data_IF_526072052676
#
_entry.id   IF_526072052676
#
_cell.length_a   1.000
_cell.length_b   1.000
_cell.length_c   1.000
_cell.angle_alpha   90.00
_cell.angle_beta   90.00
_cell.angle_gamma   90.00
#
_symmetry.space_group_name_H-M   'P 1'
#
loop_
_entity.id
_entity.type
_entity.pdbx_description
1 polymer ?
#
# COMPACT_ATOMS: atom_id res chain seq x y z
N UNK A 1 -18.78 74.07 11.76
CA UNK A 1 -18.09 74.99 12.59
C UNK A 1 -16.39 74.71 12.94
N UNK A 2 -15.60 75.31 12.34
CA UNK A 2 -14.45 76.05 12.64
C UNK A 2 -14.13 76.16 13.96
N UNK A 3 -13.34 75.77 14.23
CA UNK A 3 -11.83 76.64 15.25
C UNK A 3 -10.47 75.72 14.56
N UNK A 4 -9.69 75.95 14.39
CA UNK A 4 -8.90 77.09 13.80
C UNK A 4 -8.07 76.87 15.48
N UNK A 5 -6.59 76.64 15.61
CA UNK A 5 -5.53 76.61 14.93
C UNK A 5 -4.22 77.05 15.69
N UNK A 6 -3.52 76.05 15.21
CA UNK A 6 -1.62 76.66 14.89
C UNK A 6 -1.35 77.25 16.33
N UNK A 7 0.01 76.17 17.17
CA UNK A 7 1.16 76.92 17.25
C UNK A 7 2.58 76.68 16.24
N UNK A 8 3.08 77.29 15.78
CA UNK A 8 4.15 76.90 14.48
C UNK A 8 5.52 77.22 15.81
N UNK A 9 6.55 76.21 15.54
CA UNK A 9 7.69 76.84 14.88
C UNK A 9 8.33 76.00 14.11
N UNK A 10 8.55 76.25 12.92
CA UNK A 10 9.52 75.72 12.19
C UNK A 10 11.35 75.86 11.93
N UNK A 11 12.08 76.16 11.33
CA UNK A 11 12.33 74.65 10.29
C UNK A 11 13.85 74.72 10.61
N UNK A 12 14.50 73.79 9.53
CA UNK A 12 15.89 74.03 8.98
C UNK A 12 16.96 73.24 9.82
N UNK A 13 17.58 72.32 9.35
CA UNK A 13 19.26 71.73 9.76
C UNK A 13 18.44 70.26 10.37
N UNK A 14 18.62 68.82 10.20
CA UNK A 14 19.50 68.31 8.91
C UNK A 14 19.32 67.22 8.09
N UNK A 15 18.74 67.46 7.19
CA UNK A 15 19.16 66.55 6.19
C UNK A 15 20.47 65.69 6.29
N UNK A 16 20.49 64.68 6.67
CA UNK A 16 21.85 63.86 5.58
C UNK A 16 21.98 62.85 6.57
N UNK A 17 21.93 61.52 6.27
CA UNK A 17 22.75 60.11 6.42
C UNK A 17 21.77 59.49 7.70
N UNK A 18 21.33 58.35 7.95
CA UNK A 18 21.95 57.03 8.12
C UNK A 18 20.56 56.03 7.48
N UNK A 19 20.68 55.25 6.33
CA UNK A 19 20.36 54.30 6.22
C UNK A 19 20.86 52.73 6.61
N UNK A 20 20.32 52.66 7.67
CA UNK A 20 20.63 51.04 7.89
C UNK A 20 19.65 50.98 9.21
N UNK A 21 18.36 50.27 9.33
CA UNK A 21 18.08 48.91 9.51
C UNK A 21 16.81 48.72 9.20
N UNK A 22 17.32 47.41 8.04
CA UNK A 22 16.73 46.31 8.29
C UNK A 22 17.57 45.05 8.72
N UNK A 23 17.59 45.15 9.91
CA UNK A 23 17.40 43.44 10.77
C UNK A 23 16.33 43.11 12.18
N UNK A 24 15.67 43.40 11.56
CA UNK A 24 14.23 42.45 12.51
C UNK A 24 14.63 40.87 12.17
N UNK A 25 15.22 40.42 13.21
CA UNK A 25 15.19 38.67 13.41
C UNK A 25 13.61 38.34 13.68
N UNK A 26 12.75 38.02 12.05
CA UNK A 26 12.15 36.96 12.34
C UNK A 26 12.37 35.49 12.52
N UNK A 27 12.74 35.59 13.67
CA UNK A 27 13.20 34.23 14.08
C UNK A 27 11.74 32.75 13.94
N UNK A 28 11.82 32.13 12.39
CA UNK A 28 11.46 31.53 11.88
C UNK A 28 12.61 29.98 11.94
N UNK A 29 12.00 29.61 13.41
CA UNK A 29 12.40 28.35 13.52
C UNK A 29 11.87 27.37 12.51
N UNK A 30 12.82 27.09 11.26
CA UNK A 30 12.67 26.14 10.32
C UNK A 30 12.76 25.16 11.21
N UNK A 31 11.85 24.47 11.54
CA UNK A 31 11.72 22.94 11.71
C UNK A 31 12.38 22.45 10.28
N UNK A 32 13.88 22.33 10.25
CA UNK A 32 14.23 21.61 9.23
C UNK A 32 14.49 20.12 9.71
N UNK A 33 13.04 19.74 9.37
CA UNK A 33 12.92 17.96 9.04
C UNK A 33 14.21 17.49 8.67
N UNK A 34 14.82 17.24 9.12
CA UNK A 34 16.28 16.51 8.68
C UNK A 34 15.71 15.07 8.51
N UNK A 35 14.94 14.78 7.04
CA UNK A 35 14.91 13.74 6.50
C UNK A 35 16.39 12.92 6.79
N UNK A 36 16.20 12.16 7.83
CA UNK A 36 17.66 11.39 7.96
C UNK A 36 16.88 10.16 7.40
N UNK A 37 17.83 9.71 6.02
CA UNK A 37 17.89 8.48 5.57
C UNK A 37 17.33 7.55 5.94
N UNK A 38 16.41 6.49 5.87
CA UNK A 38 15.27 5.86 6.82
C UNK A 38 16.58 4.85 7.22
N UNK A 39 16.49 3.98 8.63
CA UNK A 39 17.09 2.99 8.75
C UNK A 39 17.14 1.95 7.79
N UNK A 40 18.30 1.21 7.01
CA UNK A 40 18.10 0.40 6.57
C UNK A 40 17.18 -0.90 6.59
N UNK A 41 16.75 -0.98 8.10
CA UNK A 41 16.07 -1.91 8.64
C UNK A 41 14.32 -1.66 8.75
N UNK A 42 14.30 -0.18 8.51
CA UNK A 42 12.86 0.43 8.70
C UNK A 42 12.40 0.07 6.99
N UNK A 43 13.67 0.73 5.77
CA UNK A 43 13.95 0.84 4.70
C UNK A 43 13.01 -0.90 3.89
N UNK A 44 13.68 -1.67 4.30
CA UNK A 44 13.68 -2.79 3.90
C UNK A 44 12.21 -3.57 4.65
N UNK A 45 11.54 -3.24 5.77
CA UNK A 45 10.67 -2.94 6.53
C UNK A 45 9.49 -3.01 5.72
N UNK A 46 9.61 -1.53 5.54
CA UNK A 46 8.41 -0.52 4.33
C UNK A 46 8.41 -1.35 2.94
N UNK A 47 9.90 -1.73 2.08
CA UNK A 47 9.42 -2.91 1.29
C UNK A 47 8.58 -4.00 1.55
N UNK A 48 8.67 -4.63 1.73
CA UNK A 48 7.91 -5.63 2.82
C UNK A 48 6.63 -5.69 3.36
N UNK A 49 6.27 -4.92 3.78
CA UNK A 49 4.56 -4.14 4.13
C UNK A 49 4.22 -3.89 3.21
N UNK A 50 5.10 -3.17 2.20
CA UNK A 50 4.39 -2.56 0.92
C UNK A 50 3.99 -3.23 0.07
N UNK A 51 4.17 -4.55 0.28
CA UNK A 51 4.23 -5.30 -1.09
C UNK A 51 2.85 -6.38 0.08
N UNK A 52 2.49 -6.25 1.14
CA UNK A 52 1.75 -6.93 1.71
C UNK A 52 0.53 -6.18 1.74
N UNK A 53 0.15 -4.44 2.19
CA UNK A 53 -0.42 -4.02 1.66
C UNK A 53 -1.02 -3.50 0.37
N UNK A 54 -0.34 -3.58 -0.60
CA UNK A 54 -0.62 -3.78 -1.69
C UNK A 54 -1.89 -5.07 -2.27
N UNK A 55 -1.53 -6.00 -1.53
CA UNK A 55 -2.63 -7.15 -1.92
C UNK A 55 -3.62 -7.18 -1.28
N UNK A 56 -3.59 -6.70 0.30
CA UNK A 56 -4.47 -7.10 0.83
C UNK A 56 -6.11 -6.59 0.06
N UNK A 57 -6.49 -5.93 -0.90
CA UNK A 57 -7.76 -5.08 -1.47
C UNK A 57 -7.72 -6.81 -2.55
N UNK A 58 -6.99 -7.47 -2.82
CA UNK A 58 -7.12 -8.46 -4.05
C UNK A 58 -8.01 -9.86 -3.04
N UNK A 59 -7.41 -10.04 -1.52
CA UNK A 59 -8.64 -10.86 -0.61
C UNK A 59 -9.66 -10.82 -0.98
N UNK A 60 -10.57 -9.73 -1.45
CA UNK A 60 -11.84 -9.79 -1.73
C UNK A 60 -12.05 -10.07 -3.03
N UNK A 61 -11.37 -9.26 -3.94
CA UNK A 61 -11.26 -10.48 -5.15
C UNK A 61 -11.05 -11.67 -5.43
N UNK A 62 -10.31 -12.31 -4.70
CA UNK A 62 -10.25 -14.02 -4.30
C UNK A 62 -11.23 -14.16 -4.28
N UNK A 63 -11.90 -14.10 -2.93
CA UNK A 63 -13.34 -14.57 -2.51
C UNK A 63 -15.01 -14.19 -3.42
N UNK A 64 -14.71 -12.85 -4.25
CA UNK A 64 -15.70 -13.44 -5.00
C UNK A 64 -15.36 -13.62 -6.57
N UNK A 65 -14.42 -14.07 -7.01
CA UNK A 65 -14.14 -15.13 -8.00
C UNK A 65 -14.49 -16.78 -7.24
N UNK A 66 -14.00 -16.68 -6.24
CA UNK A 66 -14.71 -18.05 -5.59
C UNK A 66 -15.48 -18.14 -5.81
N UNK A 67 -16.83 -17.35 -5.02
CA UNK A 67 -18.39 -17.18 -4.85
C UNK A 67 -18.79 -17.71 -6.63
N UNK A 68 -18.45 -16.61 -7.32
CA UNK A 68 -18.57 -16.48 -9.27
C UNK A 68 -18.56 -18.53 -9.61
N UNK A 69 -17.34 -19.23 -9.32
CA UNK A 69 -16.56 -20.24 -9.48
C UNK A 69 -17.54 -21.76 -8.86
N UNK A 70 -17.94 -21.19 -7.69
CA UNK A 70 -18.85 -22.03 -6.70
C UNK A 70 -20.26 -22.21 -7.82
N UNK A 71 -20.69 -20.96 -8.02
CA UNK A 71 -22.25 -20.64 -8.44
C UNK A 71 -22.69 -21.41 -9.97
N UNK A 72 -20.81 -21.80 -10.29
CA UNK A 72 -20.96 -22.39 -12.16
C UNK A 72 -21.07 -23.86 -11.69
N UNK A 73 -20.19 -24.02 -10.75
CA UNK A 73 -19.85 -25.45 -10.33
C UNK A 73 -21.23 -26.18 -9.99
N UNK A 74 -22.49 -25.48 -9.25
CA UNK A 74 -24.12 -25.60 -9.10
C UNK A 74 -24.53 -25.91 -10.23
N UNK A 75 -24.53 -25.32 -11.28
CA UNK A 75 -25.18 -25.28 -12.47
C UNK A 75 -24.65 -26.73 -12.87
N UNK A 76 -23.98 -27.33 -12.87
CA UNK A 76 -23.09 -28.41 -13.83
C UNK A 76 -23.81 -29.82 -12.80
N UNK A 77 -24.17 -30.98 -13.92
CA UNK A 77 -24.78 -32.50 -13.78
C UNK A 77 -23.58 -33.40 -13.68
N UNK A 78 -22.60 -33.58 -13.01
CA UNK A 78 -21.25 -34.49 -12.38
C UNK A 78 -22.03 -35.56 -12.76
N UNK A 79 -23.41 -36.13 -13.26
CA UNK A 79 -23.70 -37.27 -13.52
C UNK A 79 -23.55 -37.91 -15.51
N UNK A 80 -23.17 -36.54 -16.24
CA UNK A 80 -23.00 -36.35 -17.46
C UNK A 80 -21.45 -36.39 -17.61
N UNK A 81 -20.63 -37.33 -18.56
CA UNK A 81 -19.41 -37.03 -18.72
C UNK A 81 -19.39 -35.61 -19.53
N UNK A 82 -19.93 -34.71 -19.84
CA UNK A 82 -19.51 -34.11 -20.91
C UNK A 82 -19.25 -32.57 -19.56
N UNK A 83 -19.93 -32.83 -18.68
CA UNK A 83 -19.68 -31.85 -17.49
C UNK A 83 -18.95 -31.69 -16.37
N UNK A 84 -18.13 -33.69 -16.55
CA UNK A 84 -17.01 -33.70 -15.36
C UNK A 84 -15.51 -32.98 -15.39
N UNK A 85 -15.32 -32.51 -16.43
CA UNK A 85 -14.16 -32.03 -17.16
C UNK A 85 -14.16 -30.30 -16.40
N UNK A 86 -15.50 -29.91 -16.74
CA UNK A 86 -15.55 -28.41 -16.30
C UNK A 86 -16.11 -28.45 -14.86
N UNK A 87 -16.55 -29.52 -14.09
CA UNK A 87 -16.69 -29.35 -12.78
C UNK A 87 -15.12 -29.48 -11.69
N UNK A 88 -14.15 -30.44 -12.45
CA UNK A 88 -12.89 -30.48 -12.18
C UNK A 88 -12.05 -29.28 -12.37
N UNK A 89 -12.10 -28.61 -13.55
CA UNK A 89 -11.37 -27.38 -13.95
C UNK A 89 -11.95 -26.19 -12.81
N UNK A 90 -13.25 -26.02 -12.45
CA UNK A 90 -14.05 -25.29 -11.30
C UNK A 90 -13.22 -25.48 -9.99
N UNK A 91 -13.28 -27.08 -9.82
CA UNK A 91 -12.79 -27.32 -8.52
C UNK A 91 -11.74 -26.73 -8.12
N UNK A 92 -10.54 -27.39 -9.50
CA UNK A 92 -9.07 -26.74 -9.09
C UNK A 92 -9.09 -25.13 -8.87
N UNK A 93 -9.50 -24.56 -9.56
CA UNK A 93 -9.56 -23.10 -9.84
C UNK A 93 -10.00 -22.65 -8.31
N UNK A 94 -10.98 -23.15 -7.61
CA UNK A 94 -11.39 -22.92 -6.36
C UNK A 94 -10.56 -22.91 -5.20
N UNK A 95 -9.61 -24.72 -5.69
CA UNK A 95 -8.53 -24.75 -4.26
C UNK A 95 -7.19 -23.60 -4.24
N UNK A 96 -7.53 -23.40 -6.03
CA UNK A 96 -6.39 -22.46 -5.78
C UNK A 96 -6.20 -21.43 -5.09
N UNK A 97 -7.31 -20.61 -5.30
CA UNK A 97 -7.70 -19.48 -4.52
C UNK A 97 -8.27 -19.74 -2.58
N UNK A 98 -8.30 -20.57 -2.94
CA UNK A 98 -8.34 -21.22 -1.05
C UNK A 98 -7.13 -21.12 -0.47
N UNK A 99 -5.87 -21.68 -1.42
CA UNK A 99 -4.83 -21.96 -1.01
C UNK A 99 -4.06 -20.67 -1.07
N UNK A 100 -4.09 -19.90 -2.10
CA UNK A 100 -3.64 -18.11 -1.93
C UNK A 100 -4.02 -17.75 -1.02
N UNK A 101 -5.16 -17.56 -0.32
CA UNK A 101 -6.05 -16.72 0.54
C UNK A 101 -5.05 -17.29 2.12
N UNK A 102 -5.57 -19.13 2.11
CA UNK A 102 -4.65 -19.39 3.33
C UNK A 102 -3.11 -18.84 3.58
N UNK A 103 -2.39 -18.55 2.28
CA UNK A 103 -1.23 -18.64 2.29
C UNK A 103 -0.73 -17.29 2.89
N UNK A 104 -1.92 -16.02 2.18
CA UNK A 104 -1.35 -14.51 2.70
C UNK A 104 -1.70 -14.39 4.72
N UNK A 105 -2.70 -15.23 4.87
CA UNK A 105 -3.17 -15.55 6.71
C UNK A 105 -2.18 -16.04 7.19
N UNK A 106 -1.50 -17.01 6.48
CA UNK A 106 -0.33 -17.67 7.35
C UNK A 106 0.65 -17.26 7.14
N UNK A 107 1.25 -16.23 6.41
CA UNK A 107 2.66 -15.27 6.07
C UNK A 107 2.04 -14.28 6.98
N UNK A 108 0.69 -13.59 7.80
CA UNK A 108 0.45 -12.49 8.59
C UNK A 108 0.60 -13.15 10.19
N UNK A 109 -0.04 -14.18 10.56
CA UNK A 109 0.73 -15.01 11.75
C UNK A 109 1.66 -15.23 12.06
N UNK A 110 2.62 -15.66 10.78
CA UNK A 110 4.28 -15.63 11.08
C UNK A 110 5.25 -14.21 11.16
N UNK A 111 4.20 -13.76 10.55
CA UNK A 111 5.31 -12.15 10.81
C UNK A 111 5.61 -11.37 12.13
N UNK A 112 6.61 -11.02 12.70
CA UNK A 112 6.94 -10.41 13.89
C UNK A 112 7.27 -9.07 13.64
N UNK A 113 6.95 -8.06 13.96
CA UNK A 113 7.92 -6.44 13.84
C UNK A 113 9.31 -7.16 14.54
N UNK A 114 10.44 -7.08 13.27
CA UNK A 114 11.54 -7.00 14.08
C UNK A 114 12.41 -6.18 14.76
N UNK A 115 11.70 -5.25 15.10
CA UNK A 115 12.18 -4.35 16.20
C UNK A 115 12.36 -4.35 17.63
N UNK A 116 12.34 -5.88 17.88
CA UNK A 116 12.92 -6.19 19.31
C UNK A 116 14.07 -6.74 18.89
N UNK A 117 14.30 -7.05 17.55
CA UNK A 117 15.64 -8.27 17.20
C UNK A 117 16.63 -7.69 17.92
N UNK A 118 17.72 -8.48 18.43
CA UNK A 118 19.13 -8.32 18.95
C UNK A 118 20.29 -8.10 17.91
N UNK A 119 19.55 -7.14 17.47
CA UNK A 119 21.06 -6.63 16.12
C UNK A 119 20.17 -6.44 14.99
N UNK A 120 20.68 -5.47 14.19
CA UNK A 120 20.49 -4.81 13.24
C UNK A 120 20.93 -5.42 11.42
N UNK A 121 21.89 -6.67 11.74
CA UNK A 121 22.09 -7.99 10.74
C UNK A 121 21.12 -8.93 10.89
N UNK A 122 20.81 -9.08 12.38
CA UNK A 122 19.58 -10.42 12.48
C UNK A 122 18.04 -10.03 12.26
N UNK A 123 17.93 -8.90 12.26
CA UNK A 123 16.26 -8.01 11.74
C UNK A 123 16.63 -7.91 9.94
N UNK A 124 17.32 -7.93 9.17
CA UNK A 124 18.08 -7.46 8.03
C UNK A 124 18.00 -9.14 7.35
N UNK A 125 18.40 -9.67 8.10
CA UNK A 125 18.29 -11.19 7.92
C UNK A 125 16.75 -11.82 7.51
N UNK A 126 16.42 -11.49 8.69
CA UNK A 126 14.56 -12.02 9.10
C UNK A 126 13.91 -11.62 8.24
N UNK A 127 13.97 -9.76 7.54
CA UNK A 127 13.03 -9.44 6.56
C UNK A 127 13.50 -9.39 5.45
N UNK A 128 14.39 -10.01 4.94
CA UNK A 128 14.98 -10.40 3.62
C UNK A 128 14.43 -11.97 3.32
N UNK A 129 14.04 -12.76 4.72
CA UNK A 129 13.20 -13.86 4.57
C UNK A 129 11.49 -14.05 4.22
N UNK A 130 11.47 -12.57 5.14
CA UNK A 130 10.17 -12.34 4.91
C UNK A 130 9.65 -11.80 3.47
N UNK A 131 10.31 -11.00 3.05
CA UNK A 131 10.35 -9.92 1.66
C UNK A 131 9.90 -11.12 0.38
N UNK A 132 11.07 -12.55 0.33
CA UNK A 132 11.17 -14.01 -0.31
C UNK A 132 9.68 -14.63 -0.38
N UNK A 133 9.37 -14.68 1.08
CA UNK A 133 7.89 -15.23 1.37
C UNK A 133 7.03 -14.49 0.92
N UNK A 134 6.80 -13.15 1.39
CA UNK A 134 5.53 -12.86 0.54
C UNK A 134 5.43 -12.58 -0.83
N UNK A 135 6.26 -12.36 -1.53
CA UNK A 135 6.69 -12.35 -2.97
C UNK A 135 6.19 -13.48 -3.43
N UNK A 136 6.44 -15.19 -2.87
CA UNK A 136 5.92 -16.42 -3.40
C UNK A 136 4.18 -16.24 -2.98
N UNK A 137 3.79 -15.51 -1.87
CA UNK A 137 2.29 -15.35 -1.78
C UNK A 137 1.66 -14.36 -3.09
N UNK A 138 2.26 -13.29 -3.26
CA UNK A 138 1.95 -12.41 -4.16
C UNK A 138 1.62 -12.95 -5.50
N UNK A 139 2.47 -13.68 -5.82
CA UNK A 139 2.51 -14.96 -7.32
C UNK A 139 1.45 -15.98 -7.03
N UNK A 140 1.63 -16.62 -5.80
CA UNK A 140 -0.04 -17.50 -6.09
C UNK A 140 -0.90 -16.77 -6.13
N UNK A 141 -1.56 -15.64 -5.50
CA UNK A 141 -2.81 -14.50 -5.66
C UNK A 141 -2.65 -14.37 -7.02
N UNK A 142 -1.46 -13.76 -7.53
CA UNK A 142 -1.71 -13.28 -9.33
C UNK A 142 -2.08 -14.64 -9.57
N UNK A 143 -1.52 -15.69 -9.93
CA UNK A 143 -2.07 -17.08 -10.47
C UNK A 143 -2.97 -17.57 -10.62
N UNK A 144 -3.64 -17.60 -8.84
CA UNK A 144 -5.44 -18.10 -8.93
C UNK A 144 -5.90 -17.50 -9.62
N UNK A 145 -5.57 -16.00 -9.35
CA UNK A 145 -6.60 -14.79 -9.50
C UNK A 145 -7.02 -14.76 -11.23
N UNK A 146 -5.72 -15.37 -12.03
CA UNK A 146 -5.45 -15.30 -13.50
C UNK A 146 -5.95 -16.95 -14.10
N UNK A 147 -6.12 -17.44 -12.96
CA UNK A 147 -6.63 -19.09 -13.29
C UNK A 147 -8.10 -18.94 -13.22
N UNK A 148 -8.79 -18.28 -12.36
CA UNK A 148 -10.21 -18.11 -11.80
C UNK A 148 -10.67 -17.53 -13.06
N UNK A 149 -10.50 -16.35 -13.49
CA UNK A 149 -10.99 -15.59 -14.65
C UNK A 149 -10.75 -16.55 -15.78
N UNK A 150 -9.90 -16.91 -16.39
CA UNK A 150 -9.75 -17.86 -17.30
C UNK A 150 -10.65 -19.48 -17.71
N UNK A 151 -11.17 -19.37 -16.24
CA UNK A 151 -12.09 -20.27 -16.40
C UNK A 151 -13.47 -20.31 -16.22
N UNK A 152 -13.58 -19.21 -15.59
CA UNK A 152 -14.55 -18.35 -15.80
C UNK A 152 -15.07 -17.95 -17.32
N UNK A 153 -14.21 -17.28 -18.08
CA UNK A 153 -14.61 -16.82 -19.05
C UNK A 153 -14.83 -18.02 -19.94
N UNK A 154 -13.66 -18.69 -20.03
CA UNK A 154 -14.12 -20.40 -20.97
C UNK A 154 -15.27 -20.81 -20.48
N UNK A 155 -16.38 -20.39 -19.77
CA UNK A 155 -17.18 -20.81 -19.57
C UNK A 155 -18.47 -20.38 -19.53
N UNK A 156 -18.02 -18.98 -20.29
CA UNK A 156 -18.76 -17.96 -20.55
C UNK A 156 -20.23 -18.42 -21.99
N UNK A 157 -21.19 -18.15 -22.05
CA UNK A 157 -22.07 -18.88 -23.03
C UNK A 157 -21.81 -17.78 -24.59
N UNK A 158 -20.74 -16.94 -24.18
CA UNK A 158 -20.47 -15.73 -25.69
C UNK A 158 -19.26 -15.84 -25.93
N UNK A 159 -18.66 -16.68 -26.63
CA UNK A 159 -17.30 -16.53 -27.54
C UNK A 159 -17.97 -17.06 -29.04
N UNK A 160 -19.01 -16.42 -29.77
CA UNK A 160 -19.19 -16.69 -31.40
C UNK A 160 -17.95 -15.76 -32.14
#
# INVERSE_FOLDING_TARGET
MRRKATNYLHPFLTALLFAFALLSCGQQDTDVENEAAPDEVEALKQEVMGVHDAFMPRIGTLMNLKRQLKEKAAQLDTAKEADKEQAAALALAIKDLEEADEAMMQWMRTYKDPSHAEGKAIALQYLELKKREILVVKRQMESSEAAAKSTLQTQSPYKE
#
